data_IF_425177573718
#
_entry.id   IF_425177573718
#
_cell.length_a   1.000
_cell.length_b   1.000
_cell.length_c   1.000
_cell.angle_alpha   90.00
_cell.angle_beta   90.00
_cell.angle_gamma   90.00
#
_symmetry.space_group_name_H-M   'P 1'
#
loop_
_entity.id
_entity.type
_entity.pdbx_description
1 polymer ?
#
# COMPACT_ATOMS: atom_id res chain seq x y z
N UNK A 1 14.18 -19.04 -1.73
CA UNK A 1 13.82 -18.85 -0.36
C UNK A 1 14.32 -19.09 0.55
N UNK A 2 15.66 -18.79 1.45
CA UNK A 2 15.58 -19.82 2.57
C UNK A 2 14.60 -19.45 3.93
N UNK A 3 14.59 -20.12 4.75
CA UNK A 3 14.18 -19.81 6.05
C UNK A 3 14.85 -18.70 6.71
N UNK A 4 16.47 -18.06 6.38
CA UNK A 4 16.33 -17.20 7.01
C UNK A 4 16.14 -15.68 6.60
N UNK A 5 15.82 -15.80 5.15
CA UNK A 5 15.75 -14.88 4.28
C UNK A 5 14.18 -14.25 4.48
N UNK A 6 13.32 -15.31 5.10
CA UNK A 6 12.00 -15.16 5.54
C UNK A 6 11.68 -14.67 6.79
N UNK A 7 12.80 -15.02 7.79
CA UNK A 7 12.71 -14.35 8.57
C UNK A 7 13.51 -12.83 8.99
N UNK A 8 14.74 -12.35 7.73
CA UNK A 8 14.69 -10.88 7.85
C UNK A 8 13.60 -10.01 7.06
N UNK A 9 13.02 -11.23 6.47
CA UNK A 9 11.44 -10.18 5.76
C UNK A 9 10.67 -9.93 7.02
N UNK A 10 10.15 -10.75 7.94
CA UNK A 10 8.96 -10.49 8.77
C UNK A 10 9.33 -9.40 9.98
N UNK A 11 11.12 -9.37 10.29
CA UNK A 11 11.69 -8.45 11.11
C UNK A 11 11.65 -7.06 10.19
N UNK A 12 12.16 -7.17 9.37
CA UNK A 12 11.79 -6.20 8.87
C UNK A 12 10.09 -5.07 8.28
N UNK A 13 9.04 -6.12 8.38
CA UNK A 13 7.70 -5.28 7.35
C UNK A 13 7.68 -5.22 8.77
N UNK A 14 8.09 -5.53 10.41
CA UNK A 14 8.08 -4.96 11.80
C UNK A 14 8.40 -4.05 11.90
N UNK A 15 9.85 -4.09 11.60
CA UNK A 15 10.56 -2.11 12.03
C UNK A 15 11.84 -2.05 10.89
N UNK A 16 11.26 -1.67 9.97
CA UNK A 16 12.23 -1.46 9.00
C UNK A 16 13.18 -0.82 8.82
N UNK A 17 13.67 0.13 10.51
CA UNK A 17 14.58 0.72 10.65
C UNK A 17 15.62 0.36 11.12
N UNK A 18 14.85 -1.13 11.67
CA UNK A 18 16.01 -2.17 12.44
C UNK A 18 17.88 -1.56 11.82
N UNK A 19 18.91 -1.70 12.85
CA UNK A 19 20.18 -1.65 12.41
C UNK A 19 20.48 -3.30 12.01
N UNK A 20 21.21 -3.43 10.52
CA UNK A 20 21.98 -4.98 10.90
C UNK A 20 22.18 -5.18 11.69
N UNK A 21 22.96 -4.49 12.30
CA UNK A 21 23.52 -5.46 13.60
C UNK A 21 22.96 -5.99 14.11
N UNK A 22 21.40 -5.16 14.80
CA UNK A 22 20.73 -6.09 15.53
C UNK A 22 19.74 -6.99 15.14
N UNK A 23 19.22 -6.77 13.57
CA UNK A 23 19.10 -7.49 12.88
C UNK A 23 19.97 -9.09 12.43
N UNK A 24 20.99 -8.89 12.48
CA UNK A 24 22.11 -9.94 12.86
C UNK A 24 21.44 -10.57 14.12
N UNK A 25 21.89 -10.43 14.98
CA UNK A 25 21.34 -10.86 16.05
C UNK A 25 20.31 -11.71 16.31
N UNK A 26 19.34 -11.07 15.57
CA UNK A 26 17.47 -11.65 15.90
C UNK A 26 17.88 -13.14 15.18
N UNK A 27 18.77 -13.24 13.78
CA UNK A 27 18.32 -14.21 12.95
C UNK A 27 19.62 -15.12 12.73
N UNK A 28 20.10 -14.71 13.96
CA UNK A 28 21.87 -15.48 14.07
C UNK A 28 23.10 -15.68 12.72
N UNK A 29 23.04 -14.81 12.34
CA UNK A 29 24.07 -14.31 11.26
C UNK A 29 24.65 -12.70 11.79
N UNK A 30 26.07 -13.18 11.25
CA UNK A 30 26.83 -11.68 11.37
C UNK A 30 26.12 -10.55 10.67
N UNK A 31 26.55 -9.10 11.00
CA UNK A 31 26.39 -7.97 10.42
C UNK A 31 26.75 -8.11 8.70
N UNK A 32 28.16 -8.28 8.13
CA UNK A 32 27.92 -8.40 6.56
C UNK A 32 27.52 -9.44 6.43
N UNK A 33 27.00 -10.60 6.63
CA UNK A 33 25.71 -11.65 5.88
C UNK A 33 24.36 -11.29 6.25
N UNK A 34 23.61 -10.64 6.72
CA UNK A 34 22.73 -9.99 6.62
C UNK A 34 22.48 -9.22 6.09
N UNK A 35 23.40 -8.19 6.24
CA UNK A 35 23.43 -6.69 5.05
C UNK A 35 23.75 -7.55 3.31
N UNK A 36 24.25 -8.08 3.34
CA UNK A 36 24.45 -8.99 1.43
C UNK A 36 23.06 -9.69 1.66
N UNK A 37 22.13 -10.21 2.68
CA UNK A 37 20.83 -11.08 2.14
C UNK A 37 20.07 -10.13 1.89
N UNK A 38 19.84 -8.79 2.53
CA UNK A 38 19.30 -7.86 2.74
C UNK A 38 19.53 -6.88 1.27
N UNK A 39 20.29 -6.71 0.57
CA UNK A 39 21.03 -6.51 -0.52
C UNK A 39 20.31 -7.11 -1.57
N UNK A 40 20.70 -8.44 -1.38
CA UNK A 40 20.43 -9.50 -2.55
C UNK A 40 18.39 -9.00 -2.63
N UNK A 41 17.51 -9.56 -1.41
CA UNK A 41 16.41 -9.59 -1.62
C UNK A 41 15.89 -8.01 -2.34
N UNK A 42 16.24 -7.05 -2.19
CA UNK A 42 16.22 -5.91 -2.52
C UNK A 42 16.59 -5.33 -3.94
N UNK A 43 17.88 -6.13 -4.46
CA UNK A 43 18.29 -6.21 -5.94
C UNK A 43 17.57 -7.25 -6.46
N UNK A 44 16.51 -8.39 -5.81
CA UNK A 44 16.11 -9.51 -6.80
C UNK A 44 14.04 -8.14 -6.57
N UNK A 45 14.03 -7.77 -6.17
CA UNK A 45 12.92 -6.71 -6.03
C UNK A 45 11.80 -7.70 -4.90
N UNK A 46 12.14 -8.55 -4.33
CA UNK A 46 11.69 -9.20 -3.38
C UNK A 46 11.20 -7.81 -2.40
N UNK A 47 12.54 -6.83 -1.75
CA UNK A 47 11.98 -5.88 -0.89
C UNK A 47 11.81 -4.85 -2.04
N UNK A 48 10.59 -4.34 -2.37
CA UNK A 48 10.06 -3.50 -3.68
C UNK A 48 10.78 -2.03 -2.80
N UNK A 49 10.15 -1.84 -1.68
CA UNK A 49 10.84 0.10 -0.58
C UNK A 49 10.20 -0.43 0.24
N UNK A 50 10.96 0.60 1.44
CA UNK A 50 10.58 0.68 2.48
C UNK A 50 9.53 2.11 2.63
N UNK A 51 8.66 2.45 3.24
CA UNK A 51 8.00 3.44 3.44
C UNK A 51 7.50 3.23 4.94
N UNK A 52 7.17 4.63 5.04
CA UNK A 52 6.37 5.16 6.91
C UNK A 52 5.25 5.20 6.97
N UNK A 53 4.62 4.62 7.35
CA UNK A 53 3.01 4.47 7.95
C UNK A 53 2.78 6.05 8.54
N UNK A 54 1.76 6.78 8.05
CA UNK A 54 1.02 7.98 8.43
C UNK A 54 0.32 7.53 8.68
N UNK A 55 -0.52 7.53 10.19
CA UNK A 55 -1.74 7.77 11.03
C UNK A 55 -2.54 8.76 9.59
N UNK A 56 -3.71 8.88 9.13
CA UNK A 56 -4.23 9.74 8.38
C UNK A 56 -5.16 10.75 9.12
N UNK A 57 -5.63 10.51 10.14
CA UNK A 57 -6.26 11.26 11.29
C UNK A 57 -5.31 12.20 12.17
N UNK A 58 -4.24 11.98 11.94
CA UNK A 58 -3.43 12.63 12.81
C UNK A 58 -3.17 13.69 11.97
N UNK A 59 -3.10 13.62 10.16
CA UNK A 59 -2.82 14.56 9.00
C UNK A 59 -4.31 15.81 8.97
N UNK A 60 -4.98 15.30 9.63
CA UNK A 60 -6.88 15.76 8.95
C UNK A 60 -7.14 15.28 7.98
N UNK A 61 -7.04 13.79 7.49
CA UNK A 61 -7.76 12.97 6.32
C UNK A 61 -8.11 12.27 6.97
N UNK A 62 -9.88 12.20 7.72
CA UNK A 62 -10.25 11.52 7.99
C UNK A 62 -11.38 10.69 7.65
N UNK A 63 -11.58 11.06 6.53
CA UNK A 63 -12.46 9.65 5.58
C UNK A 63 -11.15 9.24 4.63
N UNK A 64 -11.80 8.04 4.64
CA UNK A 64 -11.55 6.77 3.82
C UNK A 64 -12.46 6.15 3.28
N UNK A 65 -12.52 6.04 1.69
CA UNK A 65 -13.73 5.06 1.14
C UNK A 65 -13.20 4.39 -0.38
N UNK A 66 -12.97 3.44 -0.75
CA UNK A 66 -13.01 2.68 -1.67
C UNK A 66 -13.93 2.94 -3.31
N UNK A 67 -13.61 3.45 -4.17
CA UNK A 67 -14.90 3.70 -5.25
C UNK A 67 -14.38 1.91 -6.25
N UNK A 68 -15.54 1.85 -6.58
CA UNK A 68 -15.63 1.11 -7.78
C UNK A 68 -15.79 1.73 -8.94
N UNK A 69 -14.95 1.64 -9.62
CA UNK A 69 -15.32 2.20 -10.83
C UNK A 69 -15.45 1.98 -12.68
N UNK A 70 -16.43 2.52 -12.85
CA UNK A 70 -15.95 2.00 -14.32
C UNK A 70 -16.02 3.01 -15.01
N UNK A 71 -14.93 2.90 -16.01
CA UNK A 71 -14.43 3.87 -17.51
C UNK A 71 -14.43 3.32 -18.55
N UNK A 72 -15.40 4.05 -19.46
CA UNK A 72 -14.17 3.44 -21.15
C UNK A 72 -12.98 3.96 -21.26
N UNK A 73 -12.34 5.41 -21.16
CA UNK A 73 -11.35 5.77 -21.23
C UNK A 73 -10.60 5.93 -19.73
N UNK A 74 -9.79 4.39 -20.11
CA UNK A 74 -8.63 4.25 -18.94
C UNK A 74 -7.93 5.11 -19.04
N UNK A 75 -6.62 5.47 -20.25
CA UNK A 75 -6.03 6.06 -19.84
C UNK A 75 -6.14 7.46 -19.05
N UNK A 76 -7.46 7.84 -19.51
CA UNK A 76 -7.70 9.67 -18.91
C UNK A 76 -8.09 9.47 -17.90
N UNK A 77 -8.52 8.37 -16.95
CA UNK A 77 -8.87 8.26 -15.30
C UNK A 77 -7.83 7.41 -14.90
N UNK A 78 -6.81 7.01 -15.49
CA UNK A 78 -5.26 6.29 -14.85
C UNK A 78 -4.75 8.08 -14.67
N UNK A 79 -4.23 8.78 -15.43
CA UNK A 79 -3.86 10.07 -15.39
C UNK A 79 -4.97 10.75 -14.36
N UNK A 80 -5.92 10.97 -14.38
CA UNK A 80 -6.97 12.23 -13.22
C UNK A 80 -6.09 10.92 -12.13
N UNK A 81 -6.04 9.95 -11.57
CA UNK A 81 -5.72 9.55 -10.14
C UNK A 81 -4.59 9.72 -9.96
N UNK A 82 -3.49 9.42 -10.55
CA UNK A 82 -1.87 10.25 -11.03
C UNK A 82 -2.03 11.20 -9.72
N UNK A 83 -2.64 12.16 -10.73
CA UNK A 83 -3.18 13.54 -10.36
C UNK A 83 -3.52 14.23 -8.87
N UNK A 84 -4.33 13.37 -8.46
CA UNK A 84 -4.99 13.44 -7.87
C UNK A 84 -4.25 12.95 -6.22
N UNK A 85 -4.00 14.28 -5.60
CA UNK A 85 -3.68 13.24 -4.08
C UNK A 85 -4.18 12.85 -3.20
N UNK A 86 -5.73 12.87 -3.10
CA UNK A 86 -6.07 11.72 -2.36
C UNK A 86 -6.20 10.20 -2.57
N UNK A 87 -5.97 9.92 -4.06
CA UNK A 87 -6.00 8.47 -4.57
C UNK A 87 -4.83 8.02 -4.09
N UNK A 88 -4.53 6.95 -2.93
CA UNK A 88 -3.89 6.33 -2.37
C UNK A 88 -3.34 4.76 -3.04
N UNK A 89 -4.31 4.45 -3.72
CA UNK A 89 -4.33 3.30 -4.45
C UNK A 89 -5.39 3.13 -5.43
N UNK A 90 -4.49 2.33 -6.53
CA UNK A 90 -5.72 2.29 -7.79
C UNK A 90 -5.16 0.80 -8.44
N UNK A 91 -6.55 -0.16 -8.15
CA UNK A 91 -6.15 -1.53 -9.02
C UNK A 91 -7.26 -1.80 -10.16
N UNK A 92 -6.98 -2.71 -11.06
CA UNK A 92 -7.26 -3.11 -11.91
C UNK A 92 -8.20 -4.37 -11.56
N UNK A 93 -9.06 -4.49 -11.68
CA UNK A 93 -10.08 -6.25 -11.35
C UNK A 93 -10.99 -6.07 -12.24
N UNK A 94 -11.24 -7.47 -11.81
CA UNK A 94 -12.58 -8.12 -13.04
C UNK A 94 -13.42 -7.92 -12.62
N UNK A 95 -14.56 -8.06 -13.48
CA UNK A 95 -16.07 -8.06 -12.75
C UNK A 95 -16.54 -6.65 -13.60
N UNK A 96 -18.00 -6.13 -12.92
CA UNK A 96 -18.97 -5.24 -13.86
C UNK A 96 -17.76 -4.04 -14.01
N UNK A 97 -16.91 -3.68 -12.89
CA UNK A 97 -16.15 -2.84 -12.78
C UNK A 97 -14.54 -3.02 -13.27
N UNK A 98 -14.15 -1.99 -13.75
CA UNK A 98 -12.62 -2.25 -14.27
C UNK A 98 -11.50 -1.50 -13.24
N UNK A 99 -11.80 -0.86 -12.39
CA UNK A 99 -11.04 -0.28 -11.34
C UNK A 99 -12.10 -0.30 -9.75
N UNK A 100 -10.42 -0.54 -9.06
CA UNK A 100 -11.20 -0.07 -7.48
C UNK A 100 -10.29 0.17 -6.91
N UNK A 101 -10.33 1.88 -6.55
CA UNK A 101 -9.73 3.25 -5.78
C UNK A 101 -9.84 3.15 -4.58
N UNK A 102 -8.82 3.29 -3.66
CA UNK A 102 -8.71 3.97 -2.26
C UNK A 102 -8.84 5.42 -2.05
N UNK A 103 -9.72 6.04 -1.77
CA UNK A 103 -8.79 7.59 -1.39
C UNK A 103 -8.96 7.90 0.47
N UNK A 104 -8.26 8.72 0.62
CA UNK A 104 -8.61 9.23 1.69
C UNK A 104 -8.45 10.58 1.63
N UNK A 105 -9.37 11.86 2.53
CA UNK A 105 -10.17 12.68 2.10
C UNK A 105 -10.03 13.42 3.28
N UNK A 106 -9.98 14.78 3.72
CA UNK A 106 -10.00 15.78 4.96
C UNK A 106 -10.93 15.28 5.44
N UNK A 107 -12.49 14.97 4.71
CA UNK A 107 -13.91 14.80 4.52
C UNK A 107 -15.44 14.17 4.06
N UNK A 108 -16.00 13.71 4.21
CA UNK A 108 -17.02 13.43 3.34
C UNK A 108 -17.29 14.44 2.47
N UNK A 109 -17.40 16.09 2.41
CA UNK A 109 -17.42 16.84 1.64
C UNK A 109 -16.16 16.80 0.11
N UNK A 110 -15.37 16.77 1.01
CA UNK A 110 -13.70 16.43 -0.19
C UNK A 110 -14.20 15.34 -0.84
N UNK A 111 -14.41 14.12 -0.41
CA UNK A 111 -14.78 12.92 -0.50
C UNK A 111 -16.43 13.06 -1.81
N UNK A 112 -17.36 13.97 -1.57
CA UNK A 112 -18.20 14.36 -2.71
C UNK A 112 -17.28 14.70 -3.44
N UNK A 113 -16.76 15.93 -3.00
CA UNK A 113 -15.76 16.75 -4.11
C UNK A 113 -14.95 16.03 -5.04
N UNK A 114 -14.26 14.61 -4.78
CA UNK A 114 -13.72 13.99 -5.37
C UNK A 114 -14.29 13.29 -6.55
N UNK A 115 -15.55 12.86 -5.73
CA UNK A 115 -16.29 12.09 -6.68
C UNK A 115 -17.19 12.64 -7.86
N UNK A 116 -17.49 13.74 -7.48
CA UNK A 116 -18.12 15.11 -8.80
C UNK A 116 -16.75 15.07 -9.57
N UNK A 117 -15.67 15.11 -9.71
CA UNK A 117 -14.61 15.66 -10.20
C UNK A 117 -14.59 14.36 -11.06
N UNK A 118 -14.31 12.85 -10.56
CA UNK A 118 -14.44 11.45 -10.97
C UNK A 118 -15.16 11.55 -11.96
N UNK A 119 -16.64 12.06 -11.58
CA UNK A 119 -17.62 11.65 -12.94
C UNK A 119 -17.69 11.97 -14.14
N UNK A 120 -16.66 12.37 -14.74
CA UNK A 120 -16.44 12.87 -15.72
C UNK A 120 -15.89 11.88 -16.83
N UNK A 121 -15.55 10.79 -15.90
CA UNK A 121 -14.50 9.95 -16.69
C UNK A 121 -14.98 8.17 -16.85
N UNK A 122 -16.04 8.19 -16.00
CA UNK A 122 -17.54 7.33 -15.86
C UNK A 122 -17.77 6.85 -14.61
N UNK A 123 -18.90 5.70 -14.20
CA UNK A 123 -19.48 5.80 -13.25
C UNK A 123 -19.27 5.24 -12.10
N UNK A 124 -19.29 5.06 -10.56
CA UNK A 124 -18.57 4.70 -9.40
C UNK A 124 -19.85 4.50 -8.77
N UNK A 125 -19.17 3.49 -7.47
CA UNK A 125 -19.90 2.97 -6.37
C UNK A 125 -18.96 3.05 -5.29
N UNK A 126 -19.64 4.28 -4.35
CA UNK A 126 -18.33 4.35 -3.35
C UNK A 126 -19.10 3.65 -1.87
N UNK A 127 -18.14 3.47 -1.28
CA UNK A 127 -17.94 2.11 -0.08
C UNK A 127 -17.29 3.01 0.89
N UNK A 128 -17.62 3.88 2.32
CA UNK A 128 -17.46 4.55 2.78
C UNK A 128 -16.89 3.86 4.16
N UNK A 129 -15.20 3.49 4.24
CA UNK A 129 -14.72 2.68 5.60
C UNK A 129 -15.24 3.09 7.07
N UNK A 130 -16.05 2.52 7.49
CA UNK A 130 -16.54 2.85 9.18
C UNK A 130 -15.21 2.58 10.05
N UNK A 131 -14.80 1.45 9.97
CA UNK A 131 -14.37 0.76 10.69
C UNK A 131 -12.77 0.07 10.00
N UNK A 132 -11.59 0.10 10.54
CA UNK A 132 -10.61 -1.13 9.74
C UNK A 132 -9.87 -2.16 11.01
N UNK A 133 -10.19 -3.04 11.28
CA UNK A 133 -10.31 -3.58 12.51
C UNK A 133 -8.87 -4.50 12.35
N UNK A 134 -8.26 -4.74 11.48
CA UNK A 134 -7.04 -5.29 10.18
C UNK A 134 -6.96 -3.91 9.71
N UNK A 135 -5.89 -3.02 9.77
CA UNK A 135 -5.68 -2.45 8.66
C UNK A 135 -4.01 -2.56 7.43
N UNK A 136 -2.80 -3.41 8.48
CA UNK A 136 -2.39 -3.85 7.89
C UNK A 136 -1.58 -5.04 8.85
N UNK A 137 -1.46 -6.29 7.85
CA UNK A 137 -0.51 -7.46 8.99
C UNK A 137 0.63 -8.01 7.59
N UNK A 138 1.70 -8.00 8.45
CA UNK A 138 2.77 -8.54 7.91
C UNK A 138 2.51 -9.75 6.67
N UNK A 139 3.06 -9.82 5.87
CA UNK A 139 2.80 -11.01 4.55
C UNK A 139 3.80 -11.92 5.04
N UNK A 140 3.47 -13.19 4.91
CA UNK A 140 4.20 -14.58 5.53
C UNK A 140 4.78 -14.63 4.50
N UNK A 141 6.05 -14.37 4.28
CA UNK A 141 6.92 -15.34 3.07
C UNK A 141 6.80 -16.88 2.96
N UNK A 142 6.33 -17.79 1.67
CA UNK A 142 6.48 -19.28 1.59
C UNK A 142 8.11 -19.26 1.90
N UNK A 143 8.51 -20.74 2.45
CA UNK A 143 9.57 -20.62 2.33
C UNK A 143 10.09 -22.36 1.41
N UNK A 144 10.78 -22.02 0.32
CA UNK A 144 10.66 -23.48 0.09
C UNK A 144 11.61 -24.88 0.46
#
# INVERSE_FOLDING_TARGET
>A
MDAVDKEILLQLQDQARISMTELGKLVALSQPAVTERVRRLEEKGVIDHYRTMINPQKVHKNTTAFLLFHTKDCEKFIGFCEESPDVIELHRISGQYNYLLKVITESNQSLEDFINASGKYGDSTTLIVLSSPISLKNIVPLAE
#
